data_IF_528528627980
#
_entry.id   IF_528528627980
#
_cell.length_a   1.000
_cell.length_b   1.000
_cell.length_c   1.000
_cell.angle_alpha   90.00
_cell.angle_beta   90.00
_cell.angle_gamma   90.00
#
_symmetry.space_group_name_H-M   'P 1'
#
loop_
_entity.id
_entity.type
_entity.pdbx_description
1 polymer ?
#
# COMPACT_ATOMS: atom_id res chain seq x y z
N UNK A 1 1.26 3.93 13.36
CA UNK A 1 1.18 2.76 11.98
C UNK A 1 0.18 3.41 10.83
N UNK A 2 -0.11 3.16 9.62
CA UNK A 2 -0.92 3.02 8.89
C UNK A 2 -0.33 2.54 7.73
N UNK A 3 -1.20 1.67 6.86
CA UNK A 3 -1.35 1.10 5.66
C UNK A 3 -2.44 1.28 4.61
N UNK A 4 -2.19 1.91 4.13
CA UNK A 4 -3.21 2.34 2.75
C UNK A 4 -3.37 1.08 1.23
N UNK A 5 -4.49 0.73 1.19
CA UNK A 5 -4.46 -0.12 0.71
C UNK A 5 -5.79 -0.03 -0.95
N UNK A 6 -5.37 -0.41 -1.83
CA UNK A 6 -6.70 -0.44 -2.86
C UNK A 6 -7.29 -1.58 -2.54
N UNK A 7 -8.66 -1.05 -2.32
CA UNK A 7 -9.63 -2.31 -1.92
C UNK A 7 -10.52 -3.18 -3.56
N UNK A 8 -10.02 -2.83 -4.79
CA UNK A 8 -10.18 -3.74 -6.01
C UNK A 8 -9.00 -4.57 -6.28
N UNK A 9 -7.51 -3.63 -6.30
CA UNK A 9 -6.18 -4.62 -6.62
C UNK A 9 -5.30 -5.26 -5.46
N UNK A 10 -5.95 -4.64 -4.27
CA UNK A 10 -5.23 -5.27 -2.81
C UNK A 10 -3.64 -4.87 -3.45
N UNK A 11 -3.38 -3.79 -4.07
CA UNK A 11 -2.18 -3.47 -3.88
C UNK A 11 -2.02 -2.53 -2.77
N UNK A 12 -0.75 -2.04 -2.24
CA UNK A 12 -0.45 -1.01 -0.80
C UNK A 12 -0.12 0.41 -2.04
N UNK A 13 -0.55 1.01 -1.49
CA UNK A 13 -0.87 2.48 -1.64
C UNK A 13 -0.18 3.37 -1.26
N UNK A 14 0.12 3.54 -0.05
CA UNK A 14 1.40 4.19 0.61
C UNK A 14 1.42 3.12 2.59
N UNK A 15 1.97 3.65 2.62
CA UNK A 15 2.89 3.44 4.38
C UNK A 15 2.90 4.31 5.25
N UNK A 16 2.60 4.94 6.25
CA UNK A 16 2.73 6.10 6.86
C UNK A 16 2.99 5.47 8.45
N UNK A 17 4.22 5.48 8.55
CA UNK A 17 5.27 5.53 9.84
C UNK A 17 5.24 6.82 11.29
N UNK A 18 5.05 6.69 12.39
CA UNK A 18 5.89 7.87 13.01
C UNK A 18 5.96 7.16 14.36
N UNK A 19 7.55 7.31 14.53
CA UNK A 19 8.25 6.81 15.49
C UNK A 19 9.87 6.64 15.39
N UNK A 20 10.58 5.88 16.40
CA UNK A 20 11.77 5.77 16.17
C UNK A 20 11.88 4.62 14.96
N UNK A 21 12.94 5.03 14.48
CA UNK A 21 13.82 3.71 13.18
C UNK A 21 12.58 4.28 12.11
N UNK A 22 11.76 5.09 12.03
CA UNK A 22 10.65 5.66 10.93
C UNK A 22 11.73 5.68 9.36
N UNK A 23 12.73 6.22 9.37
CA UNK A 23 13.52 6.60 8.20
C UNK A 23 13.71 5.09 7.70
N UNK A 24 14.48 4.16 8.28
CA UNK A 24 14.89 2.87 8.08
C UNK A 24 13.71 2.10 7.53
N UNK A 25 12.89 2.14 7.80
CA UNK A 25 11.50 1.00 8.23
C UNK A 25 10.75 1.44 6.72
N UNK A 26 10.42 2.97 6.80
CA UNK A 26 9.68 3.01 5.43
C UNK A 26 10.47 2.67 4.47
N UNK A 27 11.79 3.17 4.44
CA UNK A 27 12.49 3.22 3.33
C UNK A 27 12.86 1.31 3.08
N UNK A 28 12.60 0.75 3.50
CA UNK A 28 12.82 -0.90 3.26
C UNK A 28 11.42 -1.55 2.60
N UNK A 29 10.24 -0.80 3.06
CA UNK A 29 9.09 -1.17 2.62
C UNK A 29 9.02 -0.31 1.47
N UNK A 30 9.47 0.95 0.92
CA UNK A 30 8.96 1.72 0.07
C UNK A 30 9.32 1.06 -0.99
N UNK A 31 10.44 0.48 -1.55
CA UNK A 31 11.24 -0.55 -2.61
C UNK A 31 10.51 -1.70 -2.73
N UNK A 32 10.04 -2.23 -1.74
CA UNK A 32 8.85 -3.40 -2.05
C UNK A 32 7.43 -2.57 -2.81
N UNK A 33 6.80 -1.77 -2.00
CA UNK A 33 6.05 -1.08 -2.83
C UNK A 33 5.82 -0.71 -4.09
N UNK A 34 7.20 -0.03 -4.65
CA UNK A 34 7.50 0.07 -5.17
C UNK A 34 7.21 -0.91 -7.01
N UNK A 35 7.86 -1.61 -6.51
CA UNK A 35 8.34 -3.47 -7.32
C UNK A 35 6.24 -3.76 -7.34
N UNK A 36 5.31 -2.88 -6.18
CA UNK A 36 3.67 -3.36 -6.80
C UNK A 36 3.36 -4.46 -5.48
N UNK A 37 4.02 -4.50 -4.01
CA UNK A 37 3.91 -5.45 -3.11
C UNK A 37 2.22 -5.30 -2.56
N UNK A 38 1.17 -6.46 -2.26
CA UNK A 38 -0.08 -6.26 -2.19
C UNK A 38 -0.24 -6.21 -0.88
N UNK A 39 -1.36 -6.34 -0.17
CA UNK A 39 -1.55 -6.91 1.17
C UNK A 39 -1.30 -7.92 1.53
N UNK A 40 -1.89 -9.06 0.87
CA UNK A 40 -1.89 -10.32 0.90
C UNK A 40 -0.19 -10.90 1.05
N UNK A 41 0.82 -9.99 0.26
CA UNK A 41 2.33 -10.08 0.89
C UNK A 41 2.34 -9.96 2.34
N UNK A 42 2.11 -8.66 2.57
CA UNK A 42 2.62 -8.52 4.10
C UNK A 42 1.85 -9.80 4.86
N UNK A 43 0.87 -9.94 4.85
CA UNK A 43 -0.14 -10.93 5.49
C UNK A 43 0.66 -12.39 5.68
N UNK A 44 1.56 -12.59 4.39
CA UNK A 44 1.98 -13.88 4.66
C UNK A 44 3.68 -13.35 4.69
N UNK A 45 4.11 -12.65 5.19
CA UNK A 45 5.31 -12.27 5.79
C UNK A 45 5.37 -12.73 7.38
N UNK A 46 6.65 -13.00 7.58
CA UNK A 46 6.64 -13.43 9.14
C UNK A 46 7.27 -12.08 10.18
N UNK A 47 6.59 -12.07 10.88
CA UNK A 47 7.19 -10.51 11.40
C UNK A 47 8.29 -10.73 12.31
N UNK A 48 9.38 -10.08 12.30
CA UNK A 48 10.58 -10.58 12.97
C UNK A 48 10.44 -9.93 14.66
N UNK A 49 10.49 -10.24 15.49
CA UNK A 49 10.18 -9.78 17.04
C UNK A 49 11.65 -9.88 18.09
N UNK A 50 11.50 -8.99 18.60
CA UNK A 50 10.53 -7.78 18.80
C UNK A 50 11.26 -6.38 18.49
N UNK A 51 10.13 -5.69 17.20
CA UNK A 51 10.29 -4.85 16.34
C UNK A 51 9.27 -4.06 15.85
N UNK A 52 9.27 -2.72 16.03
CA UNK A 52 8.18 -2.00 15.59
C UNK A 52 8.15 -2.06 13.50
N UNK A 53 8.86 -2.47 12.98
CA UNK A 53 8.50 -3.24 11.57
C UNK A 53 7.15 -4.46 12.00
N UNK A 54 7.50 -5.50 12.67
CA UNK A 54 6.71 -6.47 12.88
C UNK A 54 5.05 -6.19 12.82
N UNK A 55 4.77 -5.02 13.12
CA UNK A 55 3.06 -4.56 13.08
C UNK A 55 2.66 -4.34 11.71
N UNK A 56 3.40 -3.90 10.82
CA UNK A 56 2.86 -3.86 9.51
C UNK A 56 2.71 -5.20 8.69
N UNK A 57 2.99 -6.12 9.24
CA UNK A 57 2.47 -7.40 8.44
C UNK A 57 1.95 -7.99 9.63
N UNK A 58 1.57 -7.55 10.70
CA UNK A 58 -0.27 -8.54 11.52
C UNK A 58 -1.19 -7.37 11.37
N UNK A 59 -0.94 -6.16 10.59
CA UNK A 59 -2.63 -5.59 10.34
C UNK A 59 -3.42 -6.48 9.31
N UNK A 60 -4.01 -7.51 9.98
CA UNK A 60 -5.36 -8.18 9.48
C UNK A 60 -6.51 -7.38 9.17
N UNK A 61 -7.10 -6.52 10.40
CA UNK A 61 -8.33 -6.06 10.02
C UNK A 61 -8.39 -4.30 9.44
N UNK A 62 -9.22 -4.44 8.68
CA UNK A 62 -9.22 -2.75 8.29
C UNK A 62 -9.92 -2.08 9.07
N UNK A 63 -9.09 -0.93 9.55
CA UNK A 63 -9.59 -0.10 10.34
C UNK A 63 -10.84 1.23 9.84
N UNK A 64 -11.02 1.03 8.16
CA UNK A 64 -11.77 1.82 7.46
C UNK A 64 -11.80 1.47 6.41
N UNK A 65 -12.40 1.50 5.69
CA UNK A 65 -13.08 1.23 4.22
C UNK A 65 -13.62 2.38 3.47
N UNK A 66 -13.11 3.05 2.89
CA UNK A 66 -13.48 4.33 1.60
C UNK A 66 -13.83 4.14 0.52
N UNK A 67 -15.17 3.89 0.34
CA UNK A 67 -15.78 3.69 -0.95
C UNK A 67 -16.88 4.56 -1.71
N UNK A 68 -16.84 4.23 -3.13
CA UNK A 68 -17.28 5.17 -3.98
C UNK A 68 -17.36 6.64 -3.89
N UNK A 69 -17.18 7.94 -4.25
CA UNK A 69 -18.00 8.81 -5.25
C UNK A 69 -19.30 8.43 -6.24
N UNK A 70 -20.54 8.40 -5.32
CA UNK A 70 -21.83 7.61 -6.98
C UNK A 70 -20.93 8.30 -8.24
N UNK A 71 -20.61 7.91 -9.14
CA UNK A 71 -20.14 8.38 -10.72
C UNK A 71 -20.93 10.22 -11.26
N UNK A 72 -20.15 10.91 -10.61
CA UNK A 72 -20.49 11.49 -11.80
C UNK A 72 -20.79 11.12 -12.97
N UNK A 73 -22.18 11.17 -13.16
CA UNK A 73 -23.01 10.47 -14.87
C UNK A 73 -22.34 11.31 -15.82
N UNK A 74 -20.52 10.94 -16.30
CA UNK A 74 -20.66 11.22 -17.79
C UNK A 74 -18.99 12.10 -17.74
N UNK A 75 -18.08 11.60 -17.79
CA UNK A 75 -17.18 12.12 -19.09
C UNK A 75 -16.07 10.90 -19.47
N UNK A 76 -15.88 10.38 -20.96
CA UNK A 76 -14.96 9.50 -21.59
C UNK A 76 -13.66 9.54 -20.94
N UNK A 77 -13.05 8.35 -20.93
CA UNK A 77 -11.65 8.14 -20.71
C UNK A 77 -10.39 8.60 -21.34
N UNK A 78 -9.18 8.55 -20.69
CA UNK A 78 -8.40 9.00 -20.77
C UNK A 78 -7.28 7.95 -21.34
N UNK A 79 -7.28 7.61 -22.65
CA UNK A 79 -6.11 6.30 -22.41
C UNK A 79 -4.71 6.64 -22.62
N UNK A 80 -3.85 6.13 -21.39
CA UNK A 80 -2.52 6.24 -21.56
C UNK A 80 -1.72 5.46 -22.27
N UNK A 81 -1.77 5.99 -23.86
CA UNK A 81 -0.87 5.29 -24.51
C UNK A 81 0.61 5.41 -23.97
N UNK A 82 1.34 4.41 -23.47
CA UNK A 82 2.43 3.83 -23.42
C UNK A 82 3.29 4.25 -24.73
N UNK A 83 3.91 5.41 -24.64
CA UNK A 83 5.09 5.54 -25.83
C UNK A 83 6.12 4.58 -25.10
N UNK A 84 6.59 3.14 -26.06
CA UNK A 84 8.12 2.91 -25.97
C UNK A 84 9.01 3.84 -27.64
N UNK A 85 9.97 3.63 -26.71
CA UNK A 85 11.26 4.56 -27.43
C UNK A 85 12.00 5.60 -27.18
N UNK A 86 12.48 5.65 -26.31
CA UNK A 86 13.79 5.35 -27.35
C UNK A 86 15.22 4.55 -25.89
#
# INVERSE_FOLDING_TARGET
MKLIVCAKTNKVLGLNMCGEDSPEIVQGFAVAIKAGLTKADFDSTVGIHPTAAEEFVTMRTPSRKIREHPAAEGKAGHDVKAAAGV
#
